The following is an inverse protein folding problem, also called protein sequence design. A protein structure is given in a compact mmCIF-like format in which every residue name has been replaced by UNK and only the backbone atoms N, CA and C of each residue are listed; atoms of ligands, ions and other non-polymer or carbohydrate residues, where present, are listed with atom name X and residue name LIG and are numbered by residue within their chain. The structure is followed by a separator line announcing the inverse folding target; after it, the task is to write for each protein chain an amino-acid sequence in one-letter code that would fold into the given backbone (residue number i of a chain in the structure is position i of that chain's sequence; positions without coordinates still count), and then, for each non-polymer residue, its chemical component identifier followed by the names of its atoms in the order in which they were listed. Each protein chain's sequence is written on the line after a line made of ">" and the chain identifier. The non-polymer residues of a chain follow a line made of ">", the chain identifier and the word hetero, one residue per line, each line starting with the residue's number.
data_IF_465422758633
#
_entry.id   IF_465422758633
#
_cell.length_a   1.000
_cell.length_b   1.000
_cell.length_c   1.000
_cell.angle_alpha   90.00
_cell.angle_beta   90.00
_cell.angle_gamma   90.00
#
_symmetry.space_group_name_H-M   'P 1'
#
loop_
_entity.id
_entity.type
_entity.pdbx_description
1 polymer ?
#
# COMPACT_ATOMS: atom_id res chain seq x y z
N UNK A 1 -15.65 -5.01 2.67
CA UNK A 1 -15.04 -6.14 3.50
C UNK A 1 -15.50 -6.50 4.73
N UNK A 2 -16.09 -5.48 5.68
CA UNK A 2 -16.41 -6.31 7.32
C UNK A 2 -14.67 -6.23 7.91
N UNK A 3 -13.57 -5.65 7.60
CA UNK A 3 -12.56 -5.42 8.04
C UNK A 3 -11.63 -4.09 8.75
N UNK A 4 -10.93 -4.40 9.37
CA UNK A 4 -10.65 -3.53 10.53
C UNK A 4 -9.06 -3.19 9.78
N UNK A 5 -8.45 -2.40 10.48
CA UNK A 5 -7.02 -1.82 9.83
C UNK A 5 -6.14 -3.41 10.43
N UNK A 6 -6.40 -4.04 11.48
CA UNK A 6 -5.30 -4.98 11.96
C UNK A 6 -6.01 -6.36 10.94
N UNK A 7 -6.62 -6.07 10.51
CA UNK A 7 -7.12 -7.59 9.50
C UNK A 7 -6.31 -7.34 8.47
N UNK A 8 -5.68 -5.99 8.24
CA UNK A 8 -5.13 -5.58 6.87
C UNK A 8 -3.20 -6.26 7.12
N UNK A 9 -2.59 -6.96 6.19
CA UNK A 9 -1.17 -7.18 6.19
C UNK A 9 -0.62 -5.92 5.29
N UNK A 10 -0.70 -5.35 4.29
CA UNK A 10 0.02 -4.51 3.30
C UNK A 10 -1.18 -3.61 2.46
N UNK A 11 -0.46 -2.50 3.06
CA UNK A 11 -1.52 -1.10 2.61
C UNK A 11 -0.26 -0.27 1.23
N UNK A 12 -1.07 -0.40 0.44
CA UNK A 12 -0.13 0.07 -1.46
C UNK A 12 -1.28 1.67 -1.40
N UNK A 13 -0.36 2.44 -0.34
CA UNK A 13 -1.45 3.99 -0.65
C UNK A 13 -0.28 4.64 -1.17
N UNK A 14 -0.81 5.12 -2.82
CA UNK A 14 -0.15 5.99 -3.44
C UNK A 14 0.79 7.07 -2.88
N UNK A 15 2.03 7.49 -3.31
CA UNK A 15 2.85 8.30 -2.91
C UNK A 15 2.81 9.68 -3.97
N UNK A 16 1.40 10.23 -4.12
CA UNK A 16 1.38 11.14 -5.07
C UNK A 16 2.94 12.57 -4.44
N UNK A 17 2.58 12.45 -2.93
CA UNK A 17 3.07 13.55 -2.15
C UNK A 17 3.76 12.94 -1.09
N UNK A 18 4.59 13.37 -0.71
CA UNK A 18 5.21 12.81 1.30
C UNK A 18 4.46 13.62 1.98
N UNK A 19 3.76 14.82 2.13
CA UNK A 19 3.05 15.14 2.77
C UNK A 19 1.41 14.75 3.06
N UNK A 20 0.85 14.22 1.72
CA UNK A 20 -0.39 13.26 1.59
C UNK A 20 -0.40 12.14 2.05
N UNK A 21 0.58 11.68 2.01
CA UNK A 21 1.10 9.90 2.40
C UNK A 21 1.23 10.13 3.59
N UNK A 22 1.62 10.89 4.43
CA UNK A 22 2.35 10.76 5.55
C UNK A 22 0.19 11.30 6.68
N UNK A 23 0.08 12.26 6.19
CA UNK A 23 -1.35 12.41 7.16
C UNK A 23 -1.88 11.11 6.65
N UNK A 24 -2.54 10.46 5.57
CA UNK A 24 -2.99 9.89 5.45
C UNK A 24 -2.31 8.34 6.75
N UNK A 25 -1.16 7.94 6.64
CA UNK A 25 -0.85 7.06 7.61
C UNK A 25 -1.16 7.28 9.02
N UNK A 26 -0.92 8.97 9.59
CA UNK A 26 -0.99 8.82 10.73
C UNK A 26 -2.25 9.38 10.71
N UNK A 27 -3.51 9.62 10.03
CA UNK A 27 -4.77 9.73 9.90
C UNK A 27 -5.57 8.43 10.69
N UNK A 28 -5.42 7.62 9.77
CA UNK A 28 -6.18 5.97 9.75
C UNK A 28 -4.88 5.01 10.75
N UNK A 29 -4.25 5.70 11.46
CA UNK A 29 -3.67 5.02 12.79
C UNK A 29 -2.69 4.03 11.68
N UNK A 30 -2.15 3.53 10.55
CA UNK A 30 -1.71 2.33 9.70
C UNK A 30 -0.27 2.21 10.61
N UNK A 31 0.12 0.79 10.72
CA UNK A 31 1.35 0.61 11.31
C UNK A 31 2.92 0.84 9.96
N UNK A 32 3.35 1.96 10.26
CA UNK A 32 4.14 2.25 9.13
C UNK A 32 5.26 0.90 8.04
N UNK A 33 5.41 0.15 9.14
CA UNK A 33 5.95 -1.43 8.68
C UNK A 33 4.62 -1.96 7.38
N UNK A 34 3.35 -2.06 7.18
CA UNK A 34 2.57 -2.64 6.64
C UNK A 34 2.39 -1.27 5.28
N UNK A 35 2.82 -0.25 5.44
CA UNK A 35 2.33 0.69 4.25
C UNK A 35 3.57 0.66 3.63
N UNK A 36 3.81 0.44 2.23
CA UNK A 36 4.50 0.73 0.77
C UNK A 36 5.83 -0.17 0.99
N UNK A 37 5.99 -0.98 1.32
CA UNK A 37 7.21 -1.91 1.86
C UNK A 37 8.05 -2.30 0.61
N UNK A 38 7.70 -1.87 -0.14
CA UNK A 38 8.65 -2.43 -1.57
C UNK A 38 8.56 -0.59 -1.83
N UNK A 39 8.80 0.07 -1.41
CA UNK A 39 8.58 1.50 -1.66
C UNK A 39 6.91 1.92 -2.83
N UNK A 40 7.02 3.70 -2.76
CA UNK A 40 5.76 3.78 -3.31
C UNK A 40 6.34 4.80 -4.53
N UNK A 41 5.08 5.63 -5.50
CA UNK A 41 5.34 6.63 -6.55
C UNK A 41 6.50 7.77 -6.24
N UNK A 42 6.90 8.01 -5.10
CA UNK A 42 8.27 8.87 -4.94
C UNK A 42 9.20 8.02 -5.44
N UNK A 43 9.60 7.00 -5.13
CA UNK A 43 10.80 6.78 -5.36
C UNK A 43 10.64 5.73 -7.44
N UNK A 44 8.83 4.89 -7.30
CA UNK A 44 8.83 4.18 -8.74
C UNK A 44 8.35 5.24 -9.27
N UNK A 45 8.53 6.14 -9.40
CA UNK A 45 7.13 6.83 -10.15
C UNK A 45 6.00 7.17 -10.33
N UNK A 46 5.10 8.06 -11.00
CA UNK A 46 3.41 8.17 -10.91
C UNK A 46 3.31 8.44 -12.57
N UNK A 47 3.32 7.17 -13.41
CA UNK A 47 2.58 7.51 -14.47
C UNK A 47 0.95 7.55 -14.09
N UNK A 48 -0.08 8.57 -14.49
CA UNK A 48 -1.25 8.97 -13.93
C UNK A 48 -2.40 7.29 -14.15
N UNK A 49 -2.11 7.17 -15.41
CA UNK A 49 -3.24 5.77 -15.73
C UNK A 49 -3.01 4.31 -15.26
N UNK A 50 -1.52 4.57 -14.91
CA UNK A 50 -0.98 2.92 -14.70
C UNK A 50 -1.02 2.71 -13.72
N UNK A 51 -0.78 3.80 -12.86
CA UNK A 51 0.09 3.78 -10.84
C UNK A 51 -1.31 2.55 -10.51
N UNK A 52 -2.69 2.71 -10.64
CA UNK A 52 -3.69 1.90 -9.62
C UNK A 52 -3.19 0.54 -10.50
N UNK A 53 -3.17 0.22 -11.25
CA UNK A 53 -2.88 -1.39 -12.31
C UNK A 53 -1.65 -1.62 -11.95
N UNK A 54 -0.56 -0.36 -11.37
CA UNK A 54 0.51 -1.14 -10.96
C UNK A 54 1.16 -1.66 -9.38
N UNK A 55 0.15 -1.21 -8.85
CA UNK A 55 -0.66 -0.93 -7.33
C UNK A 55 -0.82 -2.03 -7.11
N UNK A 56 -1.68 -2.80 -7.48
CA UNK A 56 -2.98 -3.83 -7.55
C UNK A 56 -1.61 -4.88 -7.79
N UNK A 57 -0.62 -4.79 -9.12
CA UNK A 57 -0.07 -6.12 -9.39
C UNK A 57 1.26 -6.16 -8.34
N UNK A 58 1.90 -5.05 -7.56
CA UNK A 58 2.75 -5.11 -6.79
C UNK A 58 2.40 -5.52 -5.48
N UNK A 59 0.76 -5.55 -5.01
CA UNK A 59 0.62 -5.57 -3.41
C UNK A 59 0.13 -7.58 -4.17
N UNK A 60 -0.02 -8.17 -5.05
CA UNK A 60 -0.76 -9.11 -5.02
C UNK A 60 0.66 -10.01 -5.29
N UNK A 61 1.55 -9.73 -5.92
CA UNK A 61 3.27 -10.01 -5.95
C UNK A 61 3.23 -10.35 -4.75
N UNK A 62 3.46 -9.33 -3.66
CA UNK A 62 3.78 -9.48 -2.56
C UNK A 62 3.40 -9.96 -1.63
N UNK A 63 1.94 -10.15 -1.49
CA UNK A 63 1.43 -10.99 -0.71
C UNK A 63 1.28 -12.35 -1.32
N UNK A 64 1.45 -12.54 -2.09
CA UNK A 64 1.96 -14.12 -2.97
C UNK A 64 3.31 -14.74 -2.19
N UNK A 65 4.64 -13.81 -2.75
CA UNK A 65 5.96 -13.94 -1.91
C UNK A 65 5.83 -14.56 -0.43
N UNK A 66 4.42 -13.61 0.22
CA UNK A 66 4.78 -14.05 1.72
C UNK A 66 3.60 -15.41 2.08
N UNK A 67 3.28 -15.91 1.10
CA UNK A 67 2.88 -17.18 1.13
C UNK A 67 1.57 -17.36 2.08
N UNK A 68 0.73 -16.51 2.59
CA UNK A 68 -0.23 -16.33 3.57
C UNK A 68 -1.23 -15.92 3.33
N UNK A 69 -2.61 -16.41 3.58
CA UNK A 69 -3.70 -15.94 3.34
C UNK A 69 -3.81 -14.35 3.81
N UNK A 70 -3.88 -13.29 3.61
CA UNK A 70 -3.76 -12.07 3.92
C UNK A 70 -4.95 -10.92 3.33
N UNK A 71 -4.92 -10.39 3.61
CA UNK A 71 -5.59 -9.03 3.03
C UNK A 71 -4.52 -7.77 2.91
N UNK A 72 -4.98 -7.09 1.79
CA UNK A 72 -4.06 -5.99 1.00
C UNK A 72 -5.29 -4.73 0.71
N UNK A 73 -4.50 -3.81 1.24
CA UNK A 73 -5.49 -2.53 0.26
C UNK A 73 -4.96 -1.90 -0.30
#
# INVERSE_FOLDING_TARGET
>A
AGLTVDDVDIFEINEAFASQAVYCVEKLGLPPEKVNPLGGAVALGHPLGCTGARQVITLLNELKRRGKRAYGV
#
